data_IF_804633154600
#
_entry.id   IF_804633154600
#
_cell.length_a   1.000
_cell.length_b   1.000
_cell.length_c   1.000
_cell.angle_alpha   90.00
_cell.angle_beta   90.00
_cell.angle_gamma   90.00
#
_symmetry.space_group_name_H-M   'P 1'
#
loop_
_entity.id
_entity.type
_entity.pdbx_description
1 polymer ?
#
# COMPACT_ATOMS: atom_id res chain seq x y z
N UNK A 1 17.85 33.24 -25.95
CA UNK A 1 17.58 32.28 -27.07
C UNK A 1 17.66 30.62 -26.68
N UNK A 2 17.46 30.30 -25.75
CA UNK A 2 17.22 28.95 -26.02
C UNK A 2 16.03 27.97 -25.65
N UNK A 3 15.54 26.83 -25.56
CA UNK A 3 14.73 25.79 -25.93
C UNK A 3 15.27 24.55 -26.37
N UNK A 4 14.36 23.04 -26.17
CA UNK A 4 12.95 22.99 -25.54
C UNK A 4 13.28 22.14 -25.00
N UNK A 5 13.00 22.04 -22.97
CA UNK A 5 12.74 20.84 -22.40
C UNK A 5 12.06 21.29 -21.24
N UNK A 6 11.08 22.42 -21.24
CA UNK A 6 10.14 22.18 -19.77
C UNK A 6 9.50 20.53 -19.89
N UNK A 7 10.33 19.84 -19.32
CA UNK A 7 9.87 18.58 -18.64
C UNK A 7 8.08 18.91 -17.92
N UNK A 8 7.46 18.63 -18.32
CA UNK A 8 6.21 18.79 -17.98
C UNK A 8 5.85 18.02 -17.18
N UNK A 9 5.85 18.26 -15.90
CA UNK A 9 5.40 17.74 -14.60
C UNK A 9 4.33 17.28 -14.87
N UNK A 10 3.98 16.12 -15.35
CA UNK A 10 2.23 15.30 -15.05
C UNK A 10 1.78 15.35 -13.38
N UNK A 11 1.59 16.74 -13.32
CA UNK A 11 0.42 16.87 -12.39
C UNK A 11 -0.43 15.78 -12.34
N UNK A 12 -0.07 14.34 -11.30
CA UNK A 12 -1.17 13.81 -10.83
C UNK A 12 -2.40 14.52 -10.46
N UNK A 13 -3.71 14.64 -10.96
CA UNK A 13 -4.57 15.29 -11.01
C UNK A 13 -4.89 15.21 -9.49
N UNK A 14 -4.58 16.22 -8.66
CA UNK A 14 -4.69 16.61 -7.37
C UNK A 14 -6.15 16.05 -6.88
N UNK A 15 -6.43 15.27 -6.42
CA UNK A 15 -7.79 14.81 -5.91
C UNK A 15 -7.72 15.94 -4.82
N UNK A 16 -8.75 16.87 -4.66
CA UNK A 16 -8.93 17.45 -3.53
C UNK A 16 -10.27 16.76 -2.72
N UNK A 17 -10.56 15.97 -3.04
CA UNK A 17 -11.50 15.42 -1.94
C UNK A 17 -10.89 14.45 -1.31
N UNK A 18 -9.98 13.63 -1.92
CA UNK A 18 -8.43 12.76 -1.10
C UNK A 18 -7.90 13.51 0.20
N UNK A 19 -7.54 15.16 0.05
CA UNK A 19 -6.73 15.82 0.72
C UNK A 19 -8.08 16.85 1.64
N UNK A 20 -9.43 16.81 1.90
CA UNK A 20 -10.34 17.26 2.35
C UNK A 20 -10.46 16.84 4.03
N UNK A 21 -10.11 17.36 4.73
CA UNK A 21 -10.28 16.62 6.38
C UNK A 21 -11.80 16.42 6.75
N UNK A 22 -12.44 16.12 6.61
CA UNK A 22 -13.99 15.55 7.37
C UNK A 22 -13.62 15.09 8.85
N UNK A 23 -14.62 16.67 9.02
CA UNK A 23 -15.19 16.39 10.23
C UNK A 23 -16.07 15.29 10.90
N UNK A 24 -15.53 14.99 12.13
CA UNK A 24 -16.13 13.92 12.98
C UNK A 24 -16.03 12.13 12.16
N UNK A 25 -14.67 12.16 11.40
CA UNK A 25 -14.04 11.07 10.79
C UNK A 25 -12.67 10.24 11.95
N UNK A 26 -12.73 9.15 12.24
CA UNK A 26 -11.60 8.94 12.87
C UNK A 26 -10.71 8.41 12.34
N UNK A 27 -9.51 9.12 11.32
CA UNK A 27 -8.79 8.72 10.46
C UNK A 27 -7.83 8.17 11.24
N UNK A 28 -7.42 8.25 12.94
CA UNK A 28 -6.46 8.25 13.50
C UNK A 28 -6.52 6.38 13.52
N UNK A 29 -7.76 5.99 14.17
CA UNK A 29 -8.32 4.75 14.04
C UNK A 29 -8.11 4.04 13.22
N UNK A 30 -8.38 4.35 12.15
CA UNK A 30 -7.85 3.61 10.34
C UNK A 30 -6.64 3.42 10.84
N UNK A 31 -5.94 4.48 10.67
CA UNK A 31 -4.56 4.34 10.38
C UNK A 31 -3.69 3.56 11.47
N UNK A 32 -4.17 3.83 12.55
CA UNK A 32 -3.84 2.69 13.58
C UNK A 32 -4.04 1.24 12.96
N UNK A 33 -5.02 1.00 13.00
CA UNK A 33 -5.65 -0.39 12.66
C UNK A 33 -4.86 -0.45 11.44
N UNK A 34 -4.53 0.19 10.15
CA UNK A 34 -3.70 -0.22 8.95
C UNK A 34 -1.99 -0.29 8.96
N UNK A 35 -1.85 0.18 10.27
CA UNK A 35 -0.44 0.50 10.76
C UNK A 35 0.33 -0.96 11.21
N UNK A 36 -0.60 -1.43 12.28
CA UNK A 36 -0.53 -2.70 12.90
C UNK A 36 -0.48 -3.91 12.22
N UNK A 37 -1.62 -3.82 10.78
CA UNK A 37 -2.27 -4.67 9.81
C UNK A 37 -0.74 -5.21 8.50
N UNK A 38 -0.05 -3.56 8.63
CA UNK A 38 1.57 -3.41 8.08
C UNK A 38 2.88 -4.28 8.51
N UNK A 39 2.79 -3.79 9.86
CA UNK A 39 3.92 -4.33 10.24
C UNK A 39 3.57 -5.87 10.76
N UNK A 40 2.51 -6.53 10.90
CA UNK A 40 2.34 -8.14 10.99
C UNK A 40 2.67 -8.37 9.44
N UNK A 41 1.73 -7.73 8.33
CA UNK A 41 1.94 -7.90 6.74
C UNK A 41 3.91 -8.26 6.76
N UNK A 42 4.85 -7.03 7.09
CA UNK A 42 5.85 -7.08 6.67
C UNK A 42 6.82 -7.99 7.52
N UNK A 43 5.90 -8.25 8.60
CA UNK A 43 6.78 -9.96 9.44
C UNK A 43 6.57 -10.96 9.00
N UNK A 44 5.53 -11.21 8.19
CA UNK A 44 5.42 -12.50 7.29
C UNK A 44 5.81 -12.49 6.33
N UNK A 45 5.94 -11.29 5.62
CA UNK A 45 7.07 -10.95 3.81
C UNK A 45 8.53 -11.27 4.60
N UNK A 46 8.88 -10.50 5.66
CA UNK A 46 10.42 -11.35 5.99
C UNK A 46 10.93 -12.09 6.00
N UNK A 47 9.72 -12.97 7.03
CA UNK A 47 10.45 -14.30 7.23
C UNK A 47 9.82 -15.30 6.32
N UNK A 48 9.09 -15.07 5.03
CA UNK A 48 9.43 -15.82 3.66
C UNK A 48 10.14 -15.02 3.04
N UNK A 49 10.72 -14.32 3.01
CA UNK A 49 12.39 -13.89 2.44
C UNK A 49 11.76 -12.70 1.28
N UNK A 50 11.16 -12.26 1.35
CA UNK A 50 10.18 -11.05 0.50
C UNK A 50 10.44 -9.98 0.87
N UNK A 51 11.19 -9.10 0.06
CA UNK A 51 11.11 -7.74 0.37
C UNK A 51 10.23 -6.66 -0.06
N UNK A 52 9.87 -5.42 0.66
CA UNK A 52 9.04 -5.01 -0.19
C UNK A 52 9.06 -3.26 0.83
N UNK A 53 8.15 -2.56 0.11
CA UNK A 53 7.88 -1.07 1.14
C UNK A 53 6.46 -1.18 1.42
N UNK A 54 6.14 -1.42 2.62
CA UNK A 54 4.62 -1.29 3.39
C UNK A 54 4.31 0.08 3.75
N UNK A 55 3.23 0.96 3.73
CA UNK A 55 3.16 1.98 4.42
C UNK A 55 1.25 1.82 4.66
N UNK A 56 1.34 2.35 5.65
CA UNK A 56 -0.09 2.25 5.97
C UNK A 56 -1.15 4.05 5.96
N UNK A 57 -1.81 4.38 5.76
CA UNK A 57 -2.65 5.35 5.54
C UNK A 57 -4.29 5.18 5.47
N UNK A 58 -4.52 6.31 6.01
CA UNK A 58 -6.32 6.51 5.89
C UNK A 58 -6.41 7.00 4.48
N UNK A 59 -7.82 5.75 4.51
CA UNK A 59 -8.73 6.31 3.26
C UNK A 59 -9.39 7.87 3.87
N UNK A 60 -9.88 8.72 2.78
CA UNK A 60 -11.08 9.66 3.03
C UNK A 60 -12.31 9.58 4.00
N UNK A 61 -12.98 8.37 3.81
CA UNK A 61 -13.42 7.98 4.69
C UNK A 61 -13.08 7.43 6.34
N UNK A 62 -12.25 7.49 6.17
CA UNK A 62 -10.88 7.04 7.68
C UNK A 62 -10.99 5.69 7.70
N UNK A 63 -11.41 4.56 6.63
CA UNK A 63 -10.74 3.35 6.81
C UNK A 63 -9.56 3.59 6.86
N UNK A 64 -8.62 2.62 6.97
CA UNK A 64 -7.48 1.85 7.55
C UNK A 64 -7.53 1.22 5.66
N UNK A 65 -5.88 1.70 5.41
CA UNK A 65 -5.55 1.22 4.15
C UNK A 65 -4.13 0.68 4.09
N UNK A 66 -3.97 -0.47 4.03
CA UNK A 66 -2.19 -1.56 3.80
C UNK A 66 -1.53 -1.07 2.37
N UNK A 67 -0.57 0.03 1.83
CA UNK A 67 0.03 -0.37 0.37
C UNK A 67 1.11 -0.86 0.50
N UNK A 68 1.48 -1.94 -0.61
CA UNK A 68 2.39 -2.69 -0.44
C UNK A 68 2.85 -2.58 -1.68
N UNK A 69 4.58 -2.10 -1.77
CA UNK A 69 4.77 -1.53 -3.00
C UNK A 69 5.87 -3.50 -3.45
N UNK A 70 6.37 -3.75 -4.40
CA UNK A 70 6.91 -5.09 -4.84
C UNK A 70 7.49 -4.98 -6.08
N UNK A 71 9.28 -5.51 -6.22
CA UNK A 71 9.22 -5.95 -7.29
C UNK A 71 8.55 -6.97 -8.01
N UNK A 72 8.71 -6.85 -9.43
CA UNK A 72 8.20 -7.97 -10.07
C UNK A 72 8.46 -9.25 -9.58
N UNK A 73 9.78 -9.76 -9.25
CA UNK A 73 10.03 -11.05 -8.92
C UNK A 73 9.41 -11.22 -7.50
N UNK A 74 9.32 -9.97 -6.25
CA UNK A 74 8.87 -10.75 -5.20
C UNK A 74 7.17 -10.49 -4.97
N UNK A 75 6.47 -10.41 -6.17
CA UNK A 75 5.46 -9.92 -6.24
C UNK A 75 4.81 -11.41 -6.76
N UNK A 76 6.07 -12.38 -7.53
CA UNK A 76 5.37 -13.37 -8.19
C UNK A 76 5.63 -14.72 -7.05
N UNK A 77 6.89 -14.28 -6.17
CA UNK A 77 6.97 -15.33 -4.92
C UNK A 77 6.15 -15.01 -3.78
N UNK A 78 4.97 -14.27 -3.82
CA UNK A 78 3.91 -13.81 -2.79
C UNK A 78 2.86 -14.92 -4.00
N UNK A 79 2.50 -14.42 -4.74
CA UNK A 79 1.76 -15.27 -5.38
C UNK A 79 1.95 -16.75 -5.50
N UNK A 80 3.51 -17.26 -5.69
CA UNK A 80 3.50 -19.02 -5.71
C UNK A 80 3.25 -19.35 -4.00
N UNK A 81 3.28 -18.80 -3.18
CA UNK A 81 3.40 -18.81 -1.44
C UNK A 81 1.75 -18.99 -1.17
N UNK A 82 1.12 -17.82 -1.69
CA UNK A 82 -0.53 -17.71 -1.54
C UNK A 82 -1.53 -19.23 -2.25
N UNK A 83 -0.42 -19.72 -3.36
CA UNK A 83 -1.29 -20.55 -4.01
C UNK A 83 -0.59 -21.90 -3.28
N UNK A 84 0.21 -22.46 -2.57
CA UNK A 84 0.52 -22.98 -2.10
C UNK A 84 -0.48 -23.56 -0.85
N UNK A 85 -0.01 -21.85 0.18
CA UNK A 85 -1.34 -21.50 1.28
C UNK A 85 -3.11 -22.59 0.82
N UNK A 86 -3.62 -21.94 -0.89
CA UNK A 86 -4.85 -22.62 -0.83
C UNK A 86 -5.04 -24.44 -1.20
N UNK A 87 -3.72 -24.57 -1.53
CA UNK A 87 -3.68 -25.86 -1.97
C UNK A 87 -3.89 -27.02 -0.18
N UNK A 88 -3.13 -26.09 0.69
CA UNK A 88 -3.23 -26.68 1.70
C UNK A 88 -4.34 -26.59 2.65
N UNK A 89 -5.12 -25.60 2.63
CA UNK A 89 -6.37 -25.37 2.76
C UNK A 89 -7.67 -26.30 2.61
N UNK A 90 -7.52 -26.85 0.87
CA UNK A 90 -8.34 -27.53 0.36
C UNK A 90 -7.94 -29.38 0.54
N UNK A 91 -7.30 -29.85 1.52
CA UNK A 91 -6.63 -30.91 2.01
C UNK A 91 -7.26 -31.03 3.42
#
# INVERSE_FOLDING_TARGET
>A
MFGPEDEAFEVEEFDLDAVAWVRGVDYVAGWREAKDAAARLGDALAAAGVEGRLRAVSAPDGSGVVRLELSPRHAREVAALVDVARLGKAS
#
